data_IF_881867192369
#
_entry.id   IF_881867192369
#
_cell.length_a   1.000
_cell.length_b   1.000
_cell.length_c   1.000
_cell.angle_alpha   90.00
_cell.angle_beta   90.00
_cell.angle_gamma   90.00
#
_symmetry.space_group_name_H-M   'P 1'
#
loop_
_entity.id
_entity.type
_entity.pdbx_description
1 polymer ?
#
# COMPACT_ATOMS: atom_id res chain seq x y z
N UNK A 1 78.05 17.84 -6.55
CA UNK A 1 78.90 16.82 -5.64
C UNK A 1 77.58 17.12 -4.61
N UNK A 2 76.84 15.85 -4.34
CA UNK A 2 75.87 15.75 -2.84
C UNK A 2 76.96 15.45 -2.24
N UNK A 3 76.69 15.75 -0.65
CA UNK A 3 77.88 15.12 0.48
C UNK A 3 76.90 13.97 0.89
N UNK A 4 77.75 12.97 1.07
CA UNK A 4 76.73 11.56 1.54
C UNK A 4 77.59 11.74 2.87
N UNK A 5 77.04 12.93 3.78
CA UNK A 5 77.41 12.57 5.07
C UNK A 5 77.62 10.54 5.39
N UNK A 6 78.92 9.66 5.79
CA UNK A 6 78.53 8.83 6.76
C UNK A 6 78.21 8.36 7.62
N UNK A 7 76.84 7.81 7.89
CA UNK A 7 76.29 7.52 9.08
C UNK A 7 77.04 6.67 10.04
N UNK A 8 77.59 7.13 10.82
CA UNK A 8 78.52 6.26 12.07
C UNK A 8 77.35 5.75 12.84
N UNK A 9 77.53 4.56 12.84
CA UNK A 9 76.47 3.79 14.17
C UNK A 9 76.99 3.90 15.13
N UNK A 10 76.52 4.69 16.45
CA UNK A 10 77.32 4.67 17.45
C UNK A 10 77.49 3.29 18.41
N UNK A 11 78.80 3.23 19.06
CA UNK A 11 78.72 1.78 19.59
C UNK A 11 77.63 1.31 20.79
N UNK A 12 77.51 0.19 20.82
CA UNK A 12 75.92 0.30 21.65
C UNK A 12 75.28 -1.37 21.15
N UNK A 13 74.21 -1.37 22.29
CA UNK A 13 73.27 -2.80 22.01
C UNK A 13 72.28 -2.62 20.86
N UNK A 14 72.58 -3.63 19.84
CA UNK A 14 71.73 -3.38 18.67
C UNK A 14 70.63 -4.89 18.45
N UNK A 15 69.59 -4.92 17.94
CA UNK A 15 69.21 -6.66 17.66
C UNK A 15 69.88 -6.99 16.80
N UNK A 16 70.12 -8.35 17.09
CA UNK A 16 70.42 -9.63 16.81
C UNK A 16 70.10 -9.59 15.12
N UNK A 17 71.25 -9.48 14.34
CA UNK A 17 70.43 -10.11 12.70
C UNK A 17 70.46 -11.26 12.44
N UNK A 18 70.80 -12.26 13.56
CA UNK A 18 70.87 -13.71 13.56
C UNK A 18 69.91 -14.57 14.21
N UNK A 19 69.57 -13.64 15.46
CA UNK A 19 68.64 -14.15 16.44
C UNK A 19 67.96 -12.84 17.11
N UNK A 20 66.35 -12.45 16.48
CA UNK A 20 65.65 -11.41 17.02
C UNK A 20 65.28 -11.50 18.41
N UNK A 21 65.57 -12.49 19.15
CA UNK A 21 64.94 -12.84 20.61
C UNK A 21 66.32 -11.91 21.64
N UNK A 22 67.39 -11.49 21.43
CA UNK A 22 68.62 -10.92 21.46
C UNK A 22 69.02 -9.58 20.89
N UNK A 23 70.12 -9.35 21.88
CA UNK A 23 70.63 -7.86 21.47
C UNK A 23 72.26 -8.53 21.39
N UNK A 24 72.48 -7.66 20.33
CA UNK A 24 74.24 -7.65 20.45
C UNK A 24 74.79 -6.17 20.40
N UNK A 25 76.37 -6.18 20.94
CA UNK A 25 76.99 -5.43 21.00
C UNK A 25 77.46 -5.16 19.75
N UNK A 26 77.66 -3.88 19.10
CA UNK A 26 78.27 -2.82 18.16
C UNK A 26 79.56 -2.41 18.98
N UNK A 27 80.59 -2.44 18.16
CA UNK A 27 81.64 -1.79 19.27
C UNK A 27 82.10 -0.40 17.93
N UNK A 28 81.40 -0.17 16.92
CA UNK A 28 81.32 0.61 16.04
C UNK A 28 82.22 0.62 14.65
N UNK A 29 82.67 -0.66 14.73
CA UNK A 29 83.10 -1.00 13.49
C UNK A 29 82.94 -2.57 12.86
N UNK A 30 82.16 -3.38 14.27
CA UNK A 30 81.61 -4.73 13.82
C UNK A 30 81.64 -5.16 14.71
N UNK A 31 80.23 -6.22 14.23
CA UNK A 31 79.42 -7.01 15.60
C UNK A 31 80.58 -7.56 16.33
N UNK A 32 79.99 -7.68 17.88
CA UNK A 32 81.08 -8.21 18.82
C UNK A 32 79.97 -9.67 18.74
N UNK A 33 80.86 -10.39 19.65
CA UNK A 33 80.26 -11.97 20.25
C UNK A 33 79.42 -12.02 21.47
N UNK A 34 79.72 -10.56 22.06
CA UNK A 34 78.83 -10.46 23.27
C UNK A 34 76.80 -10.27 22.75
N UNK A 35 76.16 -11.00 23.22
CA UNK A 35 75.03 -10.77 23.62
C UNK A 35 74.55 -10.74 24.44
N UNK A 36 73.32 -10.30 24.43
CA UNK A 36 71.68 -10.54 25.83
C UNK A 36 70.86 -10.89 25.05
N UNK A 37 70.02 -11.41 26.25
CA UNK A 37 68.86 -11.58 25.86
C UNK A 37 67.93 -10.07 25.94
N UNK A 38 67.45 -9.86 24.67
CA UNK A 38 66.49 -9.22 24.59
C UNK A 38 65.28 -8.41 26.01
N UNK A 39 65.66 -7.36 26.10
CA UNK A 39 64.90 -6.92 27.28
C UNK A 39 63.54 -6.23 26.71
N UNK A 40 62.49 -6.76 27.33
CA UNK A 40 61.03 -6.64 26.80
C UNK A 40 60.57 -5.34 27.61
N UNK A 41 60.24 -4.76 25.97
CA UNK A 41 60.28 -3.18 26.49
C UNK A 41 58.86 -2.89 27.18
N UNK A 42 58.81 -1.71 27.77
CA UNK A 42 57.39 -1.31 28.06
C UNK A 42 56.42 -1.39 27.18
N UNK A 43 56.32 -0.80 26.15
CA UNK A 43 55.04 -1.17 25.68
C UNK A 43 54.82 -2.42 25.24
N UNK A 44 56.06 -3.62 25.21
CA UNK A 44 55.47 -5.12 25.04
C UNK A 44 54.73 -5.52 26.35
N UNK A 45 55.03 -4.73 27.43
CA UNK A 45 54.42 -5.37 28.76
C UNK A 45 52.91 -4.67 28.71
N UNK A 46 53.25 -3.73 28.39
CA UNK A 46 51.69 -2.66 28.10
C UNK A 46 50.56 -3.59 27.38
N UNK A 47 51.12 -3.76 25.87
CA UNK A 47 50.55 -4.20 25.19
C UNK A 47 49.98 -5.96 25.84
N UNK A 48 50.79 -6.88 26.41
CA UNK A 48 50.73 -8.04 26.58
C UNK A 48 49.16 -7.80 28.00
N UNK A 49 49.54 -6.93 28.53
CA UNK A 49 48.55 -6.33 29.66
C UNK A 49 47.23 -6.29 28.90
N UNK A 50 47.44 -5.34 28.27
CA UNK A 50 45.93 -4.78 27.46
C UNK A 50 45.43 -6.36 26.83
N UNK A 51 45.99 -6.93 26.29
CA UNK A 51 45.47 -8.06 25.52
C UNK A 51 44.71 -9.29 26.65
N UNK A 52 45.35 -9.41 27.45
CA UNK A 52 45.07 -9.69 29.00
C UNK A 52 43.47 -9.21 29.30
N UNK A 53 43.64 -8.22 29.50
CA UNK A 53 41.94 -7.26 30.10
C UNK A 53 41.07 -7.38 28.94
N UNK A 54 41.69 -7.76 27.86
CA UNK A 54 40.94 -7.77 26.70
C UNK A 54 40.28 -9.04 26.19
N UNK A 55 41.03 -9.98 26.92
CA UNK A 55 40.57 -11.42 27.20
C UNK A 55 39.88 -11.28 28.02
N UNK A 56 39.87 -11.06 29.00
CA UNK A 56 39.37 -10.66 30.53
C UNK A 56 38.03 -10.10 30.34
N UNK A 57 38.27 -9.48 29.83
CA UNK A 57 36.46 -8.08 30.33
C UNK A 57 35.55 -8.81 29.11
N UNK A 58 35.60 -10.17 28.42
CA UNK A 58 35.11 -10.71 27.50
C UNK A 58 34.27 -9.44 26.71
N UNK A 59 34.81 -9.58 25.76
CA UNK A 59 34.14 -8.28 24.88
C UNK A 59 32.48 -8.60 24.54
N UNK A 60 32.05 -7.21 24.93
CA UNK A 60 30.32 -7.39 24.99
C UNK A 60 30.33 -8.03 23.01
N UNK A 61 28.91 -8.42 23.10
CA UNK A 61 28.43 -9.55 21.89
C UNK A 61 28.63 -8.06 20.59
N UNK A 62 29.24 -7.90 19.84
CA UNK A 62 28.89 -6.73 18.76
C UNK A 62 27.78 -7.24 18.43
N UNK A 63 26.52 -6.80 18.86
CA UNK A 63 25.32 -6.57 18.70
C UNK A 63 25.18 -5.86 17.37
N UNK A 64 25.00 -6.99 16.32
CA UNK A 64 25.00 -6.81 14.65
C UNK A 64 23.26 -6.40 15.11
N UNK A 65 23.10 -5.00 15.07
CA UNK A 65 21.41 -4.31 14.82
C UNK A 65 21.10 -4.81 13.40
N UNK A 66 20.86 -5.46 13.05
CA UNK A 66 20.26 -5.74 11.88
C UNK A 66 18.70 -5.10 11.87
N UNK A 67 19.20 -3.93 11.09
CA UNK A 67 17.86 -2.75 10.76
C UNK A 67 16.41 -3.34 10.23
N UNK A 68 15.75 -3.97 10.96
CA UNK A 68 14.49 -4.47 10.20
C UNK A 68 13.31 -3.27 9.69
N UNK A 69 14.35 -3.12 8.70
CA UNK A 69 13.24 -2.04 7.45
C UNK A 69 12.08 -2.74 7.46
N UNK A 70 10.88 -1.77 7.89
CA UNK A 70 9.73 -1.80 7.68
C UNK A 70 9.58 -1.87 6.19
N UNK A 71 8.55 -3.39 6.04
CA UNK A 71 8.51 -3.18 3.80
C UNK A 71 7.29 -2.78 3.86
N UNK A 72 6.22 -1.80 5.25
CA UNK A 72 5.09 -1.52 5.21
C UNK A 72 5.44 0.09 4.44
N UNK A 73 5.29 0.61 3.06
CA UNK A 73 5.55 1.56 2.54
C UNK A 73 4.27 2.21 2.42
N UNK A 74 4.30 3.89 2.96
CA UNK A 74 3.30 4.80 2.43
C UNK A 74 2.18 4.61 1.19
N UNK A 75 3.13 4.55 0.09
CA UNK A 75 2.53 3.59 -1.27
C UNK A 75 2.02 2.70 -1.24
N UNK A 76 1.87 1.53 -0.03
CA UNK A 76 1.30 0.18 -0.05
C UNK A 76 0.42 0.53 0.69
N UNK A 77 0.31 1.20 2.10
CA UNK A 77 -0.94 1.29 2.23
C UNK A 77 -2.49 1.93 1.60
N UNK A 78 -1.39 2.95 0.28
CA UNK A 78 -3.06 4.13 -0.32
C UNK A 78 -3.39 2.84 -0.98
N UNK A 79 -2.47 2.45 -1.75
CA UNK A 79 -2.85 0.88 -2.60
C UNK A 79 -4.36 -0.21 -1.76
N UNK A 80 -3.94 -0.24 -0.21
CA UNK A 80 -4.74 -0.86 0.53
C UNK A 80 -5.76 -0.69 0.53
N UNK A 81 -6.02 0.81 0.65
CA UNK A 81 -7.42 1.58 0.79
C UNK A 81 -8.16 2.10 -0.50
N UNK A 82 -7.89 1.55 -1.62
CA UNK A 82 -8.27 2.47 -3.12
C UNK A 82 -9.78 1.81 -3.08
N UNK A 83 -10.09 0.56 -2.04
CA UNK A 83 -11.67 -0.30 -2.68
C UNK A 83 -12.39 1.29 -2.01
N UNK A 84 -12.25 1.96 -1.04
CA UNK A 84 -12.69 3.00 -0.68
C UNK A 84 -13.21 3.85 -1.43
N UNK A 85 -12.07 4.28 -2.53
CA UNK A 85 -11.77 5.32 -3.36
C UNK A 85 -12.82 4.71 -4.29
N UNK A 86 -13.13 3.55 -4.75
CA UNK A 86 -13.70 2.73 -5.81
C UNK A 86 -15.50 2.55 -5.35
N UNK A 87 -15.64 2.35 -3.89
CA UNK A 87 -16.66 1.90 -3.49
C UNK A 87 -17.29 3.95 -3.42
N UNK A 88 -16.43 5.06 -2.57
CA UNK A 88 -17.14 6.37 -3.15
C UNK A 88 -17.89 6.64 -4.27
N UNK A 89 -16.94 6.33 -5.43
CA UNK A 89 -16.73 6.44 -7.28
C UNK A 89 -18.00 5.71 -7.66
N UNK A 90 -17.94 4.50 -7.38
CA UNK A 90 -19.17 4.11 -7.40
C UNK A 90 -20.91 4.69 -6.83
N UNK A 91 -20.63 4.66 -5.90
CA UNK A 91 -21.92 5.43 -5.12
C UNK A 91 -22.34 6.72 -5.80
N UNK A 92 -21.27 7.55 -6.24
CA UNK A 92 -21.69 8.51 -7.13
C UNK A 92 -22.50 8.47 -8.39
N UNK A 93 -21.79 7.01 -9.45
CA UNK A 93 -21.71 7.15 -10.30
C UNK A 93 -23.38 6.66 -10.44
N UNK A 94 -23.97 5.78 -9.35
CA UNK A 94 -25.01 5.02 -9.38
C UNK A 94 -26.34 6.18 -9.40
N UNK A 95 -25.69 7.07 -8.17
CA UNK A 95 -26.82 8.36 -7.36
C UNK A 95 -27.42 9.05 -8.17
N UNK A 96 -26.06 9.70 -9.12
CA UNK A 96 -26.14 10.78 -10.00
C UNK A 96 -26.96 10.98 -11.05
N UNK A 97 -26.87 9.33 -11.73
CA UNK A 97 -27.76 9.61 -13.30
C UNK A 97 -29.24 9.58 -12.78
N UNK A 98 -30.09 9.68 -11.46
CA UNK A 98 -30.92 10.22 -10.97
C UNK A 98 -31.54 11.23 -11.07
N UNK A 99 -30.56 12.18 -11.08
CA UNK A 99 -30.60 13.70 -10.92
C UNK A 99 -30.46 14.48 -11.73
N UNK A 100 -29.64 14.10 -12.78
CA UNK A 100 -28.97 14.68 -14.06
C UNK A 100 -28.96 13.79 -15.44
N UNK A 101 -28.83 14.32 -16.22
CA UNK A 101 -28.99 13.57 -17.66
C UNK A 101 -27.44 12.67 -18.10
N UNK A 102 -26.35 13.30 -17.29
CA UNK A 102 -24.89 12.62 -17.31
C UNK A 102 -24.96 10.88 -16.93
N UNK A 103 -25.47 10.38 -17.52
CA UNK A 103 -25.88 9.08 -17.32
C UNK A 103 -24.49 8.50 -17.45
N UNK A 104 -23.74 8.22 -18.17
CA UNK A 104 -22.83 6.84 -18.88
C UNK A 104 -21.43 7.92 -18.55
N UNK A 105 -21.25 9.04 -18.50
CA UNK A 105 -19.85 9.89 -18.67
C UNK A 105 -19.57 9.72 -16.83
N UNK A 106 -20.52 9.11 -16.24
CA UNK A 106 -19.75 8.90 -14.59
C UNK A 106 -19.41 7.87 -14.42
N UNK A 107 -19.31 6.82 -15.43
CA UNK A 107 -18.44 5.64 -15.20
C UNK A 107 -17.00 6.03 -15.40
N UNK A 108 -16.35 7.18 -15.74
CA UNK A 108 -15.37 7.50 -16.25
C UNK A 108 -14.81 7.89 -15.12
N UNK A 109 -15.62 8.44 -13.88
CA UNK A 109 -15.05 8.43 -12.63
C UNK A 109 -14.59 7.47 -11.66
N UNK A 110 -14.77 6.14 -12.09
CA UNK A 110 -13.72 4.68 -11.50
C UNK A 110 -12.04 4.86 -12.37
N UNK A 111 -12.06 5.48 -13.29
CA UNK A 111 -10.86 5.52 -14.07
C UNK A 111 -9.55 6.29 -13.13
N UNK A 112 -10.48 7.40 -12.07
CA UNK A 112 -9.25 8.21 -11.07
C UNK A 112 -8.94 7.30 -9.84
N UNK A 113 -9.59 6.35 -9.25
CA UNK A 113 -8.80 5.26 -8.16
C UNK A 113 -8.33 4.35 -9.05
N UNK A 114 -8.51 3.72 -10.46
CA UNK A 114 -7.74 2.66 -10.83
C UNK A 114 -6.59 4.06 -11.10
N UNK A 115 -6.56 4.85 -12.13
CA UNK A 115 -5.22 5.38 -11.96
C UNK A 115 -4.09 5.63 -10.91
N UNK A 116 -4.78 6.02 -10.00
CA UNK A 116 -3.94 6.50 -8.74
C UNK A 116 -3.36 4.91 -7.98
N UNK A 117 -4.31 4.24 -8.06
CA UNK A 117 -3.99 2.77 -7.54
C UNK A 117 -2.45 2.22 -8.43
N UNK A 118 -2.96 2.32 -9.40
CA UNK A 118 -1.59 2.36 -10.72
C UNK A 118 -0.26 2.79 -9.93
N UNK A 119 -0.52 4.50 -10.00
CA UNK A 119 0.28 5.10 -9.82
C UNK A 119 0.89 5.31 -8.80
N UNK A 120 0.38 4.79 -7.41
CA UNK A 120 1.05 4.46 -5.94
C UNK A 120 1.35 2.88 -6.09
N UNK A 121 1.52 1.89 -7.02
CA UNK A 121 1.94 0.49 -7.11
C UNK A 121 3.02 0.79 -8.04
N UNK A 122 3.38 1.63 -8.64
CA UNK A 122 4.42 1.93 -9.53
C UNK A 122 5.33 2.28 -8.80
N UNK A 123 4.82 3.50 -7.71
CA UNK A 123 6.18 4.07 -6.83
C UNK A 123 6.26 3.32 -5.52
N UNK A 124 5.70 2.33 -4.98
CA UNK A 124 5.98 1.17 -4.48
C UNK A 124 7.20 0.47 -4.76
N UNK A 125 7.20 -0.01 -5.93
CA UNK A 125 8.31 -0.80 -7.10
C UNK A 125 9.58 0.40 -6.79
N UNK A 126 9.11 1.19 -7.60
CA UNK A 126 9.98 2.41 -7.05
C UNK A 126 11.16 2.48 -5.70
N UNK A 127 10.53 2.25 -4.95
CA UNK A 127 10.69 2.73 -3.44
C UNK A 127 11.45 1.14 -3.25
N UNK A 128 10.93 0.22 -3.37
CA UNK A 128 11.16 -1.12 -2.89
C UNK A 128 12.92 -1.46 -3.81
N UNK A 129 12.82 -1.01 -4.99
CA UNK A 129 14.21 -1.40 -5.74
C UNK A 129 15.29 -0.15 -4.89
N UNK A 130 14.86 1.23 -4.55
CA UNK A 130 15.94 2.14 -3.76
C UNK A 130 16.41 1.30 -2.31
N UNK A 131 15.61 0.52 -1.93
CA UNK A 131 15.59 -0.26 -0.60
C UNK A 131 16.71 -1.51 -0.82
N UNK A 132 17.02 -2.08 -2.05
CA UNK A 132 17.11 -3.19 -2.65
C UNK A 132 16.99 -4.60 -1.78
N UNK A 133 15.26 -4.54 -2.06
CA UNK A 133 14.21 -5.25 -1.82
C UNK A 133 14.05 -5.60 -3.56
N UNK A 134 13.45 -6.61 -3.80
CA UNK A 134 13.50 -7.34 -5.25
C UNK A 134 11.85 -7.03 -5.47
N UNK A 135 11.47 -6.38 -5.66
CA UNK A 135 9.92 -6.23 -6.27
C UNK A 135 9.17 -7.29 -6.77
N UNK A 136 8.21 -7.18 -7.21
CA UNK A 136 7.69 -7.88 -9.04
C UNK A 136 7.87 -7.38 -9.93
N UNK A 137 7.49 -7.70 -11.03
CA UNK A 137 8.11 -7.19 -12.38
C UNK A 137 6.67 -5.55 -12.24
N UNK A 138 7.10 -4.51 -12.96
CA UNK A 138 6.16 -3.26 -13.04
C UNK A 138 5.25 -3.43 -13.46
N UNK A 139 4.75 -4.49 -14.58
CA UNK A 139 3.30 -4.78 -14.75
C UNK A 139 2.62 -4.72 -14.62
N UNK A 140 2.72 -5.84 -13.08
CA UNK A 140 1.59 -6.33 -12.04
C UNK A 140 1.40 -5.21 -11.33
N UNK A 141 1.94 -3.75 -11.72
CA UNK A 141 1.13 -2.72 -10.86
C UNK A 141 0.24 -2.19 -11.63
N UNK A 142 -0.38 -2.27 -13.27
CA UNK A 142 -1.76 -2.56 -13.68
C UNK A 142 -2.39 -2.76 -13.31
N UNK A 143 -2.83 -3.86 -12.01
CA UNK A 143 -3.49 -4.69 -11.87
C UNK A 143 -4.13 -3.84 -10.30
N UNK A 144 -3.54 -2.31 -10.13
CA UNK A 144 -4.05 -1.80 -8.95
C UNK A 144 -4.11 -2.53 -7.79
N UNK A 145 -4.91 -2.56 -7.21
CA UNK A 145 -5.02 -3.48 -5.78
C UNK A 145 -4.40 -4.60 -5.96
N UNK A 146 -4.86 -5.55 -6.50
CA UNK A 146 -4.12 -7.14 -6.82
C UNK A 146 -2.77 -6.91 -6.88
N UNK A 147 -2.15 -5.80 -7.14
CA UNK A 147 -0.77 -5.88 -6.95
C UNK A 147 -0.15 -6.21 -5.72
N UNK A 148 -1.09 -6.10 -4.64
CA UNK A 148 -0.49 -6.82 -3.21
C UNK A 148 -0.60 -7.83 -3.40
N UNK A 149 -1.50 -8.80 -3.72
CA UNK A 149 -1.24 -10.07 -3.63
C UNK A 149 0.18 -11.04 -4.61
N UNK A 150 0.51 -10.17 -5.41
CA UNK A 150 1.93 -10.22 -6.35
C UNK A 150 2.98 -10.03 -5.69
N UNK A 151 2.72 -8.79 -4.96
CA UNK A 151 4.05 -8.28 -4.00
C UNK A 151 3.88 -9.42 -2.45
N UNK A 152 2.96 -10.04 -1.71
CA UNK A 152 3.16 -10.74 -1.04
C UNK A 152 4.32 -12.09 -1.31
N UNK A 153 4.23 -12.45 -2.16
CA UNK A 153 5.31 -13.38 -2.64
C UNK A 153 7.07 -13.25 -3.14
N UNK A 154 7.14 -12.12 -3.28
CA UNK A 154 8.15 -11.04 -3.17
C UNK A 154 8.82 -10.74 -2.16
N UNK A 155 7.73 -9.84 -0.85
CA UNK A 155 8.19 -9.24 0.39
C UNK A 155 7.47 -9.89 1.21
N UNK A 156 8.28 -9.61 2.57
CA UNK A 156 7.15 -10.51 3.80
C UNK A 156 6.53 -8.89 4.33
N UNK A 157 5.54 -10.03 5.01
CA UNK A 157 4.74 -9.10 5.42
C UNK A 157 3.08 -8.90 5.17
N UNK A 158 2.19 -9.04 5.92
CA UNK A 158 0.71 -9.45 6.01
C UNK A 158 0.03 -8.18 5.92
N UNK A 159 0.46 -7.37 6.49
CA UNK A 159 -0.61 -6.16 7.27
C UNK A 159 -1.51 -5.91 6.07
N UNK A 160 -0.85 -5.04 4.64
CA UNK A 160 -1.45 -4.29 3.96
C UNK A 160 -2.22 -5.45 2.88
N UNK A 161 -2.48 -6.91 2.37
CA UNK A 161 -2.73 -7.63 2.03
C UNK A 161 -4.26 -8.00 2.89
N UNK A 162 -4.00 -8.01 4.46
CA UNK A 162 -5.14 -8.45 5.40
C UNK A 162 -5.58 -7.19 5.41
N UNK A 163 -4.97 -5.97 5.31
CA UNK A 163 -6.22 -4.99 5.05
C UNK A 163 -6.85 -4.59 4.39
N UNK A 164 -6.28 -5.07 2.42
CA UNK A 164 -7.46 -5.34 1.36
C UNK A 164 -8.26 -6.30 1.56
N UNK A 165 -8.27 -7.46 1.85
CA UNK A 165 -9.19 -8.26 2.22
C UNK A 165 -10.30 -8.35 2.90
N UNK A 166 -9.49 -7.45 4.31
CA UNK A 166 -11.01 -7.18 5.48
C UNK A 166 -11.61 -6.06 4.87
N UNK A 167 -11.36 -5.19 4.37
CA UNK A 167 -12.02 -3.79 3.64
C UNK A 167 -12.62 -4.36 2.42
N UNK A 168 -11.97 -5.46 1.58
CA UNK A 168 -13.35 -5.96 0.33
C UNK A 168 -14.16 -6.44 1.04
N UNK A 169 -14.23 -7.82 2.26
CA UNK A 169 -15.27 -8.00 3.08
C UNK A 169 -16.09 -6.86 3.65
N UNK A 170 -15.60 -6.43 3.84
CA UNK A 170 -16.26 -4.89 5.03
C UNK A 170 -16.88 -4.35 3.88
N UNK A 171 -16.67 -4.08 2.78
CA UNK A 171 -17.33 -3.18 2.32
C UNK A 171 -18.58 -3.86 1.55
N UNK A 172 -18.45 -5.54 0.80
CA UNK A 172 -19.29 -6.21 0.38
C UNK A 172 -20.20 -6.83 1.57
N UNK A 173 -19.88 -6.54 2.88
CA UNK A 173 -20.98 -6.82 3.68
C UNK A 173 -21.79 -5.97 4.12
N UNK A 174 -21.40 -4.70 3.89
CA UNK A 174 -22.26 -3.37 4.21
C UNK A 174 -23.09 -3.89 3.07
N UNK A 175 -22.99 -3.52 1.98
CA UNK A 175 -23.70 -3.55 0.83
C UNK A 175 -24.81 -5.05 1.08
N UNK A 176 -24.23 -6.04 1.43
CA UNK A 176 -25.34 -6.92 1.63
C UNK A 176 -26.35 -7.14 2.50
N UNK A 177 -25.86 -6.22 3.94
CA UNK A 177 -26.75 -5.93 4.89
C UNK A 177 -27.51 -4.92 4.62
N UNK A 178 -27.26 -3.95 4.03
CA UNK A 178 -28.27 -2.86 3.08
C UNK A 178 -29.29 -3.75 2.04
N UNK A 179 -28.79 -4.51 1.67
CA UNK A 179 -29.88 -5.49 0.51
C UNK A 179 -30.61 -6.63 1.33
N UNK A 180 -30.40 -6.98 2.28
CA UNK A 180 -30.96 -8.16 3.43
C UNK A 180 -31.85 -7.51 4.27
N UNK A 181 -31.64 -6.22 4.67
CA UNK A 181 -32.54 -5.75 5.40
C UNK A 181 -33.82 -4.75 4.97
N UNK A 182 -34.54 -4.33 5.89
CA UNK A 182 -35.90 -3.34 5.55
C UNK A 182 -35.21 -2.16 5.43
N UNK A 183 -33.61 -1.66 5.59
CA UNK A 183 -33.39 -0.58 4.94
C UNK A 183 -33.10 -0.63 3.45
N UNK A 184 -33.07 -1.93 2.71
CA UNK A 184 -32.75 -1.94 1.25
C UNK A 184 -34.25 -2.07 0.43
N UNK A 185 -35.43 -2.58 1.12
CA UNK A 185 -36.57 -2.58 0.27
C UNK A 185 -36.89 -1.31 -0.06
N UNK A 186 -37.01 -0.36 0.36
CA UNK A 186 -37.32 1.05 -0.45
C UNK A 186 -36.51 1.28 -1.55
N UNK A 187 -35.63 1.18 -2.02
CA UNK A 187 -34.38 0.85 -2.77
C UNK A 187 -34.73 -0.10 -3.55
N UNK A 188 -35.04 -0.78 -3.26
CA UNK A 188 -35.38 -2.32 -4.91
C UNK A 188 -36.69 -1.71 -5.35
N UNK A 189 -37.57 -1.82 -4.37
CA UNK A 189 -39.03 -1.60 -4.48
C UNK A 189 -39.00 -0.43 -5.65
N UNK A 190 -38.00 0.78 -5.33
CA UNK A 190 -38.05 2.70 -6.47
C UNK A 190 -37.63 1.83 -7.77
N UNK A 191 -36.60 1.12 -7.73
CA UNK A 191 -35.46 0.18 -8.75
C UNK A 191 -36.65 -0.19 -9.57
N UNK A 192 -37.28 -1.08 -9.10
CA UNK A 192 -38.19 -2.03 -9.45
C UNK A 192 -39.57 -1.71 -10.43
N UNK A 193 -39.98 -0.11 -9.83
CA UNK A 193 -41.02 0.43 -10.25
C UNK A 193 -40.37 0.97 -11.32
N UNK A 194 -39.44 1.43 -11.35
CA UNK A 194 -39.08 2.52 -12.37
C UNK A 194 -38.33 1.45 -13.29
N UNK A 195 -37.69 0.31 -13.80
CA UNK A 195 -37.02 -0.39 -14.56
C UNK A 195 -38.79 -0.90 -15.04
N UNK A 196 -40.02 -1.71 -14.15
CA UNK A 196 -40.71 -1.92 -15.02
C UNK A 196 -41.48 -1.25 -16.22
N UNK A 197 -42.18 -0.06 -15.72
CA UNK A 197 -42.49 1.36 -16.17
C UNK A 197 -41.81 1.82 -17.04
N UNK A 198 -40.67 1.87 -16.92
CA UNK A 198 -39.84 2.45 -18.35
C UNK A 198 -39.37 1.63 -19.21
N UNK A 199 -39.95 0.03 -18.93
CA UNK A 199 -39.87 -1.03 -20.01
C UNK A 199 -40.98 -1.24 -20.60
N UNK A 200 -41.89 -0.40 -20.63
CA UNK A 200 -43.60 -0.39 -20.68
C UNK A 200 -43.59 0.56 -21.56
N UNK A 201 -43.68 1.90 -20.98
CA UNK A 201 -43.81 2.85 -21.27
C UNK A 201 -42.87 3.41 -22.52
N UNK A 202 -41.49 3.13 -22.85
CA UNK A 202 -40.37 3.78 -23.30
C UNK A 202 -40.46 2.73 -24.16
N UNK A 203 -40.56 1.14 -23.90
CA UNK A 203 -40.34 0.17 -24.77
C UNK A 203 -41.43 0.27 -25.88
N UNK A 204 -42.99 0.60 -25.29
CA UNK A 204 -44.07 0.57 -26.30
C UNK A 204 -44.11 2.71 -27.47
N UNK A 205 -43.56 3.23 -27.18
CA UNK A 205 -43.14 4.49 -27.38
C UNK A 205 -44.10 5.56 -27.19
N UNK A 206 -44.80 5.39 -25.95
CA UNK A 206 -45.32 6.01 -25.62
C UNK A 206 -45.14 7.40 -24.70
N UNK A 207 -43.61 7.05 -24.11
CA UNK A 207 -42.81 7.98 -22.94
C UNK A 207 -41.58 7.88 -23.79
N UNK A 208 -40.90 8.85 -24.08
CA UNK A 208 -39.37 8.97 -23.95
C UNK A 208 -39.02 9.32 -22.96
N UNK A 209 -38.85 9.14 -21.29
CA UNK A 209 -38.81 8.96 -20.63
C UNK A 209 -39.47 8.88 -19.44
N UNK A 210 -39.07 8.65 -18.04
CA UNK A 210 -39.43 8.29 -17.09
C UNK A 210 -38.66 8.37 -15.55
N UNK A 211 -38.81 9.64 -14.83
CA UNK A 211 -38.13 9.52 -13.90
C UNK A 211 -38.46 9.94 -12.26
N UNK A 212 -38.17 8.54 -11.44
CA UNK A 212 -38.87 8.23 -9.98
C UNK A 212 -37.68 8.44 -8.94
N UNK A 213 -38.62 8.67 -7.70
CA UNK A 213 -37.78 9.20 -6.71
C UNK A 213 -36.31 8.09 -6.62
N UNK A 214 -35.14 8.42 -6.33
CA UNK A 214 -34.39 6.84 -5.93
C UNK A 214 -34.81 6.03 -4.28
N UNK A 215 -35.92 6.68 -3.80
CA UNK A 215 -36.07 5.78 -2.51
C UNK A 215 -37.57 6.21 -2.52
N UNK A 216 -38.30 5.03 -2.14
CA UNK A 216 -39.70 4.84 -1.93
C UNK A 216 -39.68 6.08 -0.45
N UNK A 217 -41.01 6.44 -0.44
CA UNK A 217 -41.03 6.91 1.37
C UNK A 217 -41.82 6.32 2.10
N UNK A 218 -42.05 4.71 1.78
CA UNK A 218 -42.58 3.83 2.29
C UNK A 218 -42.60 2.79 1.45
N UNK A 219 -42.70 1.69 1.71
CA UNK A 219 -43.04 0.32 1.27
C UNK A 219 -44.58 -0.43 1.68
N UNK A 220 -45.01 0.53 2.42
CA UNK A 220 -46.55 -0.02 3.34
C UNK A 220 -47.28 -0.04 1.89
N UNK A 221 -48.09 -0.99 2.04
CA UNK A 221 -49.75 -1.26 1.23
C UNK A 221 -50.51 0.42 1.26
N UNK A 222 -50.77 0.71 0.12
CA UNK A 222 -51.65 1.99 0.08
C UNK A 222 -51.20 3.07 0.31
N UNK A 223 -50.18 2.63 0.20
CA UNK A 223 -49.44 3.94 -0.49
C UNK A 223 -49.20 4.61 -1.57
N UNK A 224 -48.67 6.10 -2.05
CA UNK A 224 -48.83 6.55 -3.02
C UNK A 224 -47.63 6.55 -3.62
N UNK A 225 -47.13 6.63 -4.47
CA UNK A 225 -45.52 7.03 -5.06
C UNK A 225 -45.67 7.91 -6.43
N UNK A 226 -44.83 9.15 -6.55
CA UNK A 226 -45.10 9.74 -7.62
C UNK A 226 -43.61 9.55 -8.83
N UNK A 227 -44.28 9.56 -9.99
CA UNK A 227 -43.19 9.34 -11.20
C UNK A 227 -43.25 10.73 -11.96
N UNK A 228 -42.21 11.27 -12.52
CA UNK A 228 -42.39 12.25 -13.58
C UNK A 228 -42.25 11.75 -14.88
N UNK A 229 -43.09 11.33 -15.89
CA UNK A 229 -43.12 10.71 -17.05
C UNK A 229 -43.23 11.79 -18.17
N UNK A 230 -42.20 11.89 -19.44
CA UNK A 230 -42.00 12.78 -20.13
C UNK A 230 -42.72 11.93 -21.90
N UNK A 231 -44.14 12.17 -21.72
CA UNK A 231 -44.22 11.80 -23.46
C UNK A 231 -43.83 11.47 -24.31
N UNK A 232 -43.98 11.30 -25.83
CA UNK A 232 -43.51 11.22 -26.56
C UNK A 232 -44.24 12.59 -27.20
N UNK A 233 -45.05 13.18 -27.07
CA UNK A 233 -45.55 14.59 -27.34
C UNK A 233 -44.87 15.88 -26.99
N UNK A 234 -43.68 15.42 -25.95
CA UNK A 234 -42.88 16.36 -25.33
C UNK A 234 -43.31 16.88 -23.90
N UNK A 235 -44.69 16.43 -23.71
CA UNK A 235 -45.53 17.02 -22.59
C UNK A 235 -45.34 15.96 -21.10
N UNK A 236 -45.45 16.97 -20.12
CA UNK A 236 -44.89 16.24 -18.86
C UNK A 236 -46.25 15.61 -17.99
N UNK A 237 -45.90 14.83 -17.57
CA UNK A 237 -47.08 14.24 -16.36
C UNK A 237 -46.60 13.60 -15.68
N UNK A 238 -47.86 13.30 -14.55
CA UNK A 238 -47.47 12.94 -13.04
C UNK A 238 -47.96 11.52 -13.29
N UNK A 239 -47.30 10.44 -13.03
CA UNK A 239 -47.70 8.73 -12.82
C UNK A 239 -47.77 8.95 -11.11
N UNK A 240 -48.85 8.27 -10.60
CA UNK A 240 -49.45 7.72 -9.20
C UNK A 240 -49.39 6.40 -9.14
N UNK A 241 -48.39 6.36 -8.53
CA UNK A 241 -47.93 4.09 -8.66
C UNK A 241 -48.71 3.91 -6.87
N UNK A 242 -49.28 3.05 -7.05
CA UNK A 242 -49.94 2.62 -5.47
C UNK A 242 -49.23 1.09 -5.24
N UNK A 243 -48.52 1.15 -4.74
CA UNK A 243 -48.41 -0.02 -3.59
C UNK A 243 -49.60 -0.97 -3.42
N UNK A 244 -49.81 -2.33 -3.85
CA UNK A 244 -50.89 -2.74 -3.49
C UNK A 244 -50.52 -4.03 -2.93
N UNK A 245 -49.28 -4.53 -2.74
CA UNK A 245 -48.79 -5.84 -1.43
C UNK A 245 -47.28 -5.81 -1.29
N UNK A 246 -47.51 -6.60 0.25
CA UNK A 246 -46.49 -6.16 0.94
C UNK A 246 -44.99 -6.76 -0.49
N UNK A 247 -45.55 -7.94 -1.44
CA UNK A 247 -44.70 -8.67 -1.72
C UNK A 247 -44.35 -7.37 -3.39
N UNK A 248 -44.51 -6.10 -3.08
CA UNK A 248 -43.78 -5.54 -3.81
C UNK A 248 -44.96 -5.26 -5.39
N UNK A 249 -46.00 -5.97 -5.34
CA UNK A 249 -47.05 -5.76 -6.36
C UNK A 249 -47.25 -4.24 -6.65
N UNK A 250 -47.52 -3.80 -7.30
CA UNK A 250 -47.72 -2.03 -8.08
C UNK A 250 -48.29 -1.81 -9.16
N UNK A 251 -49.92 -1.14 -8.81
CA UNK A 251 -50.71 -0.62 -9.63
C UNK A 251 -50.66 1.03 -10.21
N UNK A 252 -50.49 1.43 -11.09
CA UNK A 252 -50.51 3.12 -11.84
C UNK A 252 -51.33 3.39 -12.50
N UNK A 253 -51.65 5.03 -12.64
CA UNK A 253 -52.11 5.65 -13.39
C UNK A 253 -51.67 6.94 -13.19
N UNK A 254 -52.20 7.67 -14.42
CA UNK A 254 -51.96 8.89 -14.89
C UNK A 254 -52.65 9.94 -13.87
N UNK A 255 -52.01 11.04 -13.33
CA UNK A 255 -52.41 12.05 -12.21
C UNK A 255 -53.71 12.96 -13.25
N UNK A 256 -54.89 12.71 -12.65
CA UNK A 256 -55.91 13.74 -13.36
C UNK A 256 -55.24 14.85 -12.96
N UNK A 257 -54.60 15.53 -13.74
CA UNK A 257 -54.49 17.17 -13.64
C UNK A 257 -55.18 17.93 -15.45
#
# INVERSE_FOLDING_TARGET
MTDQATRVVPAGWYEDPADAEQVRWWNGIAWTDHTQPKPTSAADAETAELEKRYSESGAPPVRVRVRNVSTSTTSSWLVAFTPILFALAAVVAIIVPFYSTLGSELWALLLVPYLLSVLCAFLDVRRLKRWGLKPPAAIWALLGPLYLVVRKFTVAGWGQLVALVVLLVGLGGVGFAVSSTELGKPITLALTVQSTIRSELVGSGEALDVACPPIADSTAVGTVYTCDVTLATHAHKQLLVSIDSDKGDFSYTYSLK
#
